data_IF_963926738055
#
_entry.id   IF_963926738055
#
_cell.length_a   1.000
_cell.length_b   1.000
_cell.length_c   1.000
_cell.angle_alpha   90.00
_cell.angle_beta   90.00
_cell.angle_gamma   90.00
#
_symmetry.space_group_name_H-M   'P 1'
#
loop_
_entity.id
_entity.type
_entity.pdbx_description
1 polymer ?
#
# COMPACT_ATOMS: atom_id res chain seq x y z
N UNK A 1 -53.36 31.97 -9.82
CA UNK A 1 -52.73 30.18 -9.61
C UNK A 1 -51.71 29.76 -10.36
N UNK A 2 -51.01 30.96 -11.63
CA UNK A 2 -49.84 30.28 -11.86
C UNK A 2 -48.45 30.31 -11.62
N UNK A 3 -47.83 30.68 -10.99
CA UNK A 3 -46.78 31.03 -9.87
C UNK A 3 -46.23 29.92 -9.11
N UNK A 4 -47.12 29.13 -8.50
CA UNK A 4 -46.62 27.63 -7.95
C UNK A 4 -46.27 26.36 -8.75
N UNK A 5 -47.36 26.52 -9.86
CA UNK A 5 -46.75 25.48 -10.81
C UNK A 5 -45.60 25.79 -11.74
N UNK A 6 -45.13 26.67 -11.77
CA UNK A 6 -44.01 27.64 -12.58
C UNK A 6 -42.70 27.08 -11.23
N UNK A 7 -42.82 27.45 -10.34
CA UNK A 7 -41.61 27.21 -8.96
C UNK A 7 -41.93 25.73 -8.78
N UNK A 8 -43.01 24.72 -9.01
CA UNK A 8 -42.76 23.19 -8.43
C UNK A 8 -41.32 22.88 -9.48
N UNK A 9 -42.37 23.51 -11.39
CA UNK A 9 -41.48 22.91 -12.31
C UNK A 9 -39.87 23.00 -12.32
N UNK A 10 -39.30 24.39 -11.66
CA UNK A 10 -37.62 24.66 -11.55
C UNK A 10 -37.44 23.94 -10.61
N UNK A 11 -38.26 23.93 -9.68
CA UNK A 11 -37.59 22.59 -8.23
C UNK A 11 -37.83 21.69 -8.97
N UNK A 12 -38.03 21.09 -9.47
CA UNK A 12 -38.04 19.63 -9.68
C UNK A 12 -36.67 19.26 -10.71
N UNK A 13 -36.63 20.57 -11.73
CA UNK A 13 -35.90 20.55 -12.96
C UNK A 13 -34.30 20.54 -12.16
N UNK A 14 -34.16 21.04 -10.90
CA UNK A 14 -33.03 21.57 -10.06
C UNK A 14 -32.51 20.14 -9.53
N UNK A 15 -33.33 19.42 -8.73
CA UNK A 15 -33.47 18.09 -8.42
C UNK A 15 -32.87 16.88 -8.97
N UNK A 16 -33.63 16.67 -10.27
CA UNK A 16 -33.41 16.04 -11.16
C UNK A 16 -32.09 15.68 -11.85
N UNK A 17 -31.13 17.52 -12.22
CA UNK A 17 -30.20 17.67 -12.88
C UNK A 17 -29.26 17.22 -11.54
N UNK A 18 -29.50 18.02 -9.72
CA UNK A 18 -28.44 17.42 -9.15
C UNK A 18 -28.52 15.79 -8.90
N UNK A 19 -29.17 14.80 -8.88
CA UNK A 19 -29.25 13.54 -8.73
C UNK A 19 -28.26 13.12 -10.05
N UNK A 20 -28.45 13.27 -11.24
CA UNK A 20 -27.87 12.89 -12.47
C UNK A 20 -26.26 13.18 -12.15
N UNK A 21 -25.60 14.99 -11.84
CA UNK A 21 -24.94 14.77 -11.14
C UNK A 21 -24.23 13.72 -10.19
N UNK A 22 -24.85 13.45 -9.43
CA UNK A 22 -24.26 13.18 -8.60
C UNK A 22 -24.14 11.10 -8.60
N UNK A 23 -25.09 10.84 -9.26
CA UNK A 23 -24.95 9.60 -10.39
C UNK A 23 -23.68 9.34 -11.17
N UNK A 24 -23.20 10.35 -11.46
CA UNK A 24 -21.88 10.36 -12.95
C UNK A 24 -21.04 10.86 -11.72
N UNK A 25 -20.67 11.57 -10.91
CA UNK A 25 -19.22 10.89 -9.95
C UNK A 25 -19.40 10.06 -8.73
N UNK A 26 -20.54 9.00 -8.88
CA UNK A 26 -20.56 7.85 -8.26
C UNK A 26 -19.97 6.90 -9.38
N UNK A 27 -20.29 6.87 -10.87
CA UNK A 27 -19.49 6.30 -11.38
C UNK A 27 -18.33 6.51 -11.73
N UNK A 28 -17.75 7.54 -11.69
CA UNK A 28 -16.26 8.25 -11.61
C UNK A 28 -15.48 7.45 -10.67
N UNK A 29 -15.83 7.51 -9.08
CA UNK A 29 -15.24 7.53 -7.82
C UNK A 29 -14.84 5.84 -8.77
N UNK A 30 -16.40 5.02 -8.71
CA UNK A 30 -16.01 3.24 -8.94
C UNK A 30 -15.44 2.90 -10.10
N UNK A 31 -14.75 3.96 -10.99
CA UNK A 31 -14.16 3.38 -12.05
C UNK A 31 -12.62 3.61 -11.44
N UNK A 32 -12.32 4.81 -10.46
CA UNK A 32 -11.02 5.18 -10.24
C UNK A 32 -10.56 3.84 -8.94
N UNK A 33 -11.69 3.76 -8.29
CA UNK A 33 -11.09 2.89 -7.52
C UNK A 33 -10.85 1.05 -7.82
N UNK A 34 -11.34 1.11 -8.86
CA UNK A 34 -11.27 0.10 -9.74
C UNK A 34 -9.57 -0.12 -10.47
N UNK A 35 -9.22 0.80 -10.91
CA UNK A 35 -8.33 1.62 -11.60
C UNK A 35 -7.03 1.03 -10.62
N UNK A 36 -7.73 1.51 -8.98
CA UNK A 36 -6.31 1.29 -8.45
C UNK A 36 -6.18 0.28 -7.98
N UNK A 37 -6.90 -0.28 -7.59
CA UNK A 37 -6.86 -1.54 -7.40
C UNK A 37 -6.30 -2.81 -7.50
N UNK A 38 -6.10 -2.54 -9.48
CA UNK A 38 -4.57 -3.73 -9.71
C UNK A 38 -3.30 -3.21 -9.44
N UNK A 39 -2.99 -2.07 -9.52
CA UNK A 39 -1.49 -1.52 -9.09
C UNK A 39 -1.93 -2.09 -7.59
N UNK A 40 -2.06 -1.60 -6.64
CA UNK A 40 -2.45 -1.61 -5.29
C UNK A 40 -1.96 -3.00 -4.53
N UNK A 41 -2.27 -4.18 -5.00
CA UNK A 41 -1.98 -5.80 -5.18
C UNK A 41 -1.02 -6.20 -5.67
N UNK A 42 -0.62 -5.27 -7.20
CA UNK A 42 0.84 -5.89 -7.39
C UNK A 42 1.71 -5.34 -6.14
N UNK A 43 1.73 -4.12 -5.70
CA UNK A 43 2.40 -3.34 -5.01
C UNK A 43 2.73 -4.26 -3.98
N UNK A 44 1.60 -4.87 -3.09
CA UNK A 44 1.21 -5.69 -2.09
C UNK A 44 2.23 -6.94 -1.88
N UNK A 45 2.00 -7.39 -3.32
CA UNK A 45 2.84 -8.67 -3.58
C UNK A 45 4.60 -8.58 -3.82
N UNK A 46 4.55 -7.48 -4.16
CA UNK A 46 6.61 -6.79 -4.34
C UNK A 46 7.03 -6.77 -2.92
N UNK A 47 6.33 -6.08 -2.16
CA UNK A 47 6.46 -5.64 -0.46
C UNK A 47 6.22 -7.31 0.06
N UNK A 48 5.83 -8.15 0.23
CA UNK A 48 5.54 -9.50 0.58
C UNK A 48 6.84 -10.23 0.07
N UNK A 49 7.25 -10.26 -1.30
CA UNK A 49 8.30 -10.81 -1.59
C UNK A 49 9.17 -9.92 -1.06
N UNK A 50 9.79 -8.88 -0.62
CA UNK A 50 10.82 -8.19 0.13
C UNK A 50 11.11 -8.55 1.36
N UNK A 51 9.94 -8.81 1.85
CA UNK A 51 9.80 -9.34 3.24
C UNK A 51 10.39 -10.84 3.14
N UNK A 52 9.55 -11.33 2.82
CA UNK A 52 10.06 -12.98 2.35
C UNK A 52 11.66 -13.05 2.30
N UNK A 53 12.17 -12.18 1.17
CA UNK A 53 13.45 -12.63 1.05
C UNK A 53 14.49 -12.21 1.86
N UNK A 54 14.03 -11.16 2.15
CA UNK A 54 15.16 -10.00 3.39
C UNK A 54 15.10 -11.45 4.60
N UNK A 55 13.91 -11.93 4.91
CA UNK A 55 13.97 -13.30 6.16
C UNK A 55 14.70 -13.92 5.73
N UNK A 56 14.16 -14.70 4.74
CA UNK A 56 15.01 -15.63 4.14
C UNK A 56 16.53 -15.54 3.81
N UNK A 57 16.67 -14.53 3.19
CA UNK A 57 18.22 -14.09 3.50
C UNK A 57 19.44 -13.64 4.39
N UNK A 58 18.54 -13.41 5.48
CA UNK A 58 18.81 -12.84 7.27
C UNK A 58 18.82 -14.72 7.60
N UNK A 59 18.01 -15.58 7.37
CA UNK A 59 18.22 -16.91 8.42
C UNK A 59 19.02 -17.47 7.28
N UNK A 60 19.29 -17.23 6.34
CA UNK A 60 20.18 -18.13 5.69
C UNK A 60 22.01 -17.28 5.86
N UNK A 61 22.19 -16.24 6.12
CA UNK A 61 23.30 -16.01 5.94
C UNK A 61 23.47 -16.36 7.41
N UNK A 62 22.68 -16.31 8.67
CA UNK A 62 22.86 -16.59 9.99
C UNK A 62 23.24 -18.31 10.42
N UNK A 63 22.79 -19.16 9.64
CA UNK A 63 22.59 -20.34 9.67
C UNK A 63 24.09 -20.60 9.16
N UNK A 64 24.45 -20.13 7.96
CA UNK A 64 25.68 -20.30 7.28
C UNK A 64 26.61 -19.76 8.05
N UNK A 65 26.83 -18.86 8.71
CA UNK A 65 27.74 -18.28 10.03
C UNK A 65 27.95 -19.36 10.76
N UNK A 66 26.63 -19.30 11.50
CA UNK A 66 26.70 -19.79 12.59
C UNK A 66 27.33 -21.61 12.60
N UNK A 67 27.39 -22.45 11.11
CA UNK A 67 27.94 -23.22 10.39
C UNK A 67 29.45 -23.58 10.27
N UNK A 68 29.85 -22.00 9.98
CA UNK A 68 31.14 -21.78 9.45
C UNK A 68 31.73 -21.51 10.68
N UNK A 69 31.33 -20.90 11.62
CA UNK A 69 31.86 -20.68 13.09
C UNK A 69 31.27 -21.15 13.89
N UNK A 70 30.90 -22.32 14.45
CA UNK A 70 30.17 -23.31 15.66
C UNK A 70 31.38 -22.90 16.91
N UNK A 71 30.46 -21.77 17.14
CA UNK A 71 31.06 -21.52 19.24
C UNK A 71 32.48 -20.59 19.21
N UNK A 72 32.75 -19.88 20.47
CA UNK A 72 34.05 -19.33 20.70
C UNK A 72 35.44 -19.88 20.35
N UNK A 73 35.81 -20.75 19.17
CA UNK A 73 36.76 -21.47 18.86
C UNK A 73 37.38 -20.38 18.22
N UNK A 74 38.82 -19.87 19.10
CA UNK A 74 39.75 -19.04 18.76
C UNK A 74 40.14 -19.28 16.68
N UNK A 75 39.88 -17.93 16.06
CA UNK A 75 39.72 -17.97 14.34
C UNK A 75 40.45 -17.60 14.21
N UNK A 76 41.65 -18.47 13.12
CA UNK A 76 42.98 -17.92 13.16
C UNK A 76 42.98 -16.66 12.67
N UNK A 77 44.05 -15.87 12.92
CA UNK A 77 44.25 -14.40 12.19
C UNK A 77 44.27 -14.34 10.96
N UNK A 78 44.18 -15.07 9.90
CA UNK A 78 44.01 -15.04 8.96
C UNK A 78 42.24 -15.08 8.56
N UNK A 79 41.51 -15.50 9.33
CA UNK A 79 40.12 -15.69 9.18
C UNK A 79 39.51 -15.02 9.77
N UNK A 80 40.09 -14.14 10.73
CA UNK A 80 39.44 -13.02 11.65
C UNK A 80 39.25 -11.85 10.19
N UNK A 81 39.59 -11.37 9.57
CA UNK A 81 39.22 -10.37 8.73
C UNK A 81 38.25 -10.82 8.04
N UNK A 82 38.12 -11.68 7.67
CA UNK A 82 36.72 -12.39 6.80
C UNK A 82 35.31 -13.13 7.99
N UNK A 83 35.49 -13.14 9.46
CA UNK A 83 34.62 -12.90 10.03
C UNK A 83 33.94 -11.46 10.45
N UNK A 84 34.93 -10.85 10.38
CA UNK A 84 34.28 -9.14 10.24
C UNK A 84 33.81 -8.78 9.23
N UNK A 85 34.15 -9.24 7.62
CA UNK A 85 33.24 -8.25 6.49
C UNK A 85 32.48 -9.24 6.84
N UNK A 86 32.18 -10.82 7.08
CA UNK A 86 31.33 -11.31 6.69
C UNK A 86 30.01 -10.95 7.70
N UNK A 87 30.48 -11.14 9.40
CA UNK A 87 29.88 -10.04 10.54
C UNK A 87 28.98 -8.87 10.09
N UNK A 88 29.60 -8.26 9.17
CA UNK A 88 29.36 -6.66 8.68
C UNK A 88 28.25 -7.01 7.03
N UNK A 89 28.63 -7.43 6.54
CA UNK A 89 28.00 -8.19 5.38
C UNK A 89 26.59 -8.86 5.82
N UNK A 90 26.39 -9.62 6.76
CA UNK A 90 25.18 -10.41 7.18
C UNK A 90 24.06 -9.58 7.91
N UNK A 91 24.27 -7.95 8.11
CA UNK A 91 23.44 -7.20 9.00
C UNK A 91 23.36 -6.17 7.60
N UNK A 92 24.38 -5.66 6.67
CA UNK A 92 24.24 -4.57 5.52
C UNK A 92 23.25 -5.05 4.65
N UNK A 93 22.97 -6.39 4.38
CA UNK A 93 22.60 -6.72 2.98
C UNK A 93 21.14 -6.83 3.58
N UNK A 94 20.32 -7.57 4.20
CA UNK A 94 18.90 -7.59 4.93
C UNK A 94 18.76 -5.97 4.64
N UNK A 95 19.51 -4.95 5.67
CA UNK A 95 19.12 -4.24 6.01
C UNK A 95 19.02 -3.09 4.51
N UNK A 96 19.48 -3.46 3.27
CA UNK A 96 19.17 -2.76 2.00
C UNK A 96 17.85 -3.45 1.75
N UNK A 97 17.48 -4.45 1.60
CA UNK A 97 16.22 -5.39 1.85
C UNK A 97 15.26 -4.29 2.37
N UNK A 98 15.28 -4.54 3.87
CA UNK A 98 14.28 -3.58 5.01
C UNK A 98 14.09 -2.49 4.63
N UNK A 99 14.84 -1.87 3.76
CA UNK A 99 14.79 -0.10 3.44
C UNK A 99 14.16 -0.04 1.88
N UNK A 100 14.36 -1.46 1.15
CA UNK A 100 13.24 -1.88 -0.18
C UNK A 100 12.02 -1.80 0.43
N UNK A 101 11.48 -2.71 1.46
CA UNK A 101 10.40 -3.12 1.84
C UNK A 101 9.66 -1.98 2.54
N UNK A 102 10.46 -1.17 3.20
CA UNK A 102 9.60 0.27 4.08
C UNK A 102 9.13 0.97 2.99
N UNK A 103 10.28 1.31 1.69
CA UNK A 103 9.52 2.29 0.61
C UNK A 103 8.89 1.45 0.01
N UNK A 104 8.00 0.42 -0.43
CA UNK A 104 6.76 -0.09 -1.07
C UNK A 104 5.90 -0.24 0.21
N UNK A 105 6.33 -0.32 1.55
CA UNK A 105 5.42 -0.12 2.56
C UNK A 105 4.49 1.25 2.53
N UNK A 106 5.27 2.06 2.35
CA UNK A 106 4.95 3.64 2.36
C UNK A 106 4.18 4.04 1.26
N UNK A 107 4.84 3.29 0.05
CA UNK A 107 3.78 3.65 -1.15
C UNK A 107 2.43 2.65 -0.46
N UNK A 108 2.36 1.57 0.09
CA UNK A 108 0.89 1.29 -0.01
C UNK A 108 0.16 1.79 1.16
N UNK A 109 0.44 2.37 2.40
CA UNK A 109 -0.20 3.33 3.17
C UNK A 109 -0.55 4.23 2.52
N UNK A 110 -0.13 5.27 1.93
CA UNK A 110 -0.74 6.46 0.84
C UNK A 110 -1.30 5.77 -0.04
N UNK A 111 -1.59 4.48 -0.50
CA UNK A 111 -2.76 4.17 -1.25
C UNK A 111 -3.50 3.52 -0.47
N UNK A 112 -3.56 3.10 0.42
CA UNK A 112 -4.60 2.60 1.31
C UNK A 112 -5.25 4.01 1.79
N UNK A 113 -4.75 5.22 2.35
CA UNK A 113 -5.46 5.82 3.07
C UNK A 113 -6.55 7.01 1.74
N UNK A 114 -5.25 6.86 0.51
CA UNK A 114 -6.12 7.57 -0.87
C UNK A 114 -7.30 6.55 -1.03
N UNK A 115 -7.79 5.04 -0.94
CA UNK A 115 -8.71 4.35 -0.91
C UNK A 115 -9.79 4.73 0.40
N UNK A 116 -9.47 4.58 1.39
CA UNK A 116 -10.18 5.21 2.27
C UNK A 116 -10.74 6.68 2.08
N UNK A 117 -10.28 7.94 1.60
CA UNK A 117 -10.78 8.67 1.09
C UNK A 117 -12.04 8.64 0.32
N UNK A 118 -11.66 7.87 -1.16
CA UNK A 118 -12.37 7.87 -2.28
C UNK A 118 -13.65 6.66 -1.26
N UNK A 119 -13.36 5.72 -0.59
CA UNK A 119 -14.92 5.03 -0.04
C UNK A 119 -15.83 5.86 0.95
N UNK A 120 -15.01 7.01 1.51
CA UNK A 120 -15.62 7.73 2.43
C UNK A 120 -16.84 9.41 1.82
N UNK A 121 -15.81 9.28 0.24
CA UNK A 121 -16.57 10.39 -0.65
C UNK A 121 -17.86 9.70 -1.07
N UNK A 122 -17.44 8.23 -1.44
CA UNK A 122 -18.40 7.37 -1.90
C UNK A 122 -19.83 7.12 -1.20
N UNK A 123 -19.22 6.88 0.38
CA UNK A 123 -20.43 7.13 1.67
C UNK A 123 -21.34 7.93 1.12
N UNK A 124 -20.67 9.43 1.58
CA UNK A 124 -21.29 10.65 1.54
C UNK A 124 -22.23 11.22 0.02
N UNK A 125 -21.67 10.60 -1.39
CA UNK A 125 -22.38 10.45 -2.29
C UNK A 125 -23.72 9.84 -2.26
N UNK A 126 -23.31 8.59 -1.82
CA UNK A 126 -24.68 7.38 -1.57
C UNK A 126 -25.65 7.88 -0.46
N UNK A 127 -25.34 8.59 0.38
CA UNK A 127 -26.17 9.46 1.83
C UNK A 127 -26.93 10.46 0.88
N UNK A 128 -26.27 11.35 0.20
CA UNK A 128 -27.00 12.43 -0.98
C UNK A 128 -27.95 11.82 -1.71
N UNK A 129 -27.69 10.53 -2.14
CA UNK A 129 -28.63 10.27 -2.84
C UNK A 129 -30.15 9.23 -2.77
N UNK A 130 -29.59 9.07 -1.25
CA UNK A 130 -30.52 8.52 -0.68
C UNK A 130 -31.56 9.44 0.26
N UNK A 131 -30.79 10.77 0.15
CA UNK A 131 -32.11 11.97 0.92
C UNK A 131 -32.76 12.52 -0.76
#
# INVERSE_FOLDING_TARGET
>A
MTNNKLDNATHTDLFTNKNVKLQKKLHELKEEQKAIHSPFYRSFLSLMGYIVAGVALWSLMHWQFGLAFPGNVDVPNDKLRFKDIWNAAMYVVPYCFWGMAAKNACIMLITLLNICCIEFELYLVKRKLAK
#
